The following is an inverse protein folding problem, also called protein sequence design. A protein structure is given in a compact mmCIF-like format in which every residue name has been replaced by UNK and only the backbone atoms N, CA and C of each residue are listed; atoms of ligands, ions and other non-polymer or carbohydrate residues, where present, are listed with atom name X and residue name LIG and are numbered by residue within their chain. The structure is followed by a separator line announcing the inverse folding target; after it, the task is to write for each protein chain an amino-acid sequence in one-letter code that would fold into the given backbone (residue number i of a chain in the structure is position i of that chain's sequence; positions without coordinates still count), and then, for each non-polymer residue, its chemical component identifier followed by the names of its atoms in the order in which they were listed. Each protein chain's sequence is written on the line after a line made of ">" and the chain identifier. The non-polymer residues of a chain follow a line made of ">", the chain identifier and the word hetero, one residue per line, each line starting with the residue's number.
data_IF_212207965171
#
_entry.id   IF_212207965171
#
_cell.length_a   1.000
_cell.length_b   1.000
_cell.length_c   1.000
_cell.angle_alpha   90.00
_cell.angle_beta   90.00
_cell.angle_gamma   90.00
#
_symmetry.space_group_name_H-M   'P 1'
#
loop_
_entity.id
_entity.type
_entity.pdbx_description
1 polymer ?
#
# COMPACT_ATOMS: atom_id res chain seq x y z
N UNK A 1 -4.74 44.58 25.36
CA UNK A 1 -3.34 44.95 24.48
C UNK A 1 -4.13 44.85 22.94
N UNK A 2 -4.24 45.62 21.88
CA UNK A 2 -4.06 45.64 20.34
C UNK A 2 -2.95 45.20 20.39
N UNK A 3 -3.07 44.37 19.34
CA UNK A 3 -2.00 43.83 18.37
C UNK A 3 -1.65 44.74 17.07
N UNK A 4 -0.71 45.10 16.53
CA UNK A 4 -0.67 46.01 15.74
C UNK A 4 -1.29 45.64 14.15
N UNK A 5 -1.88 46.38 13.32
CA UNK A 5 -3.12 46.01 12.07
C UNK A 5 -1.93 44.95 11.27
N UNK A 6 -0.50 44.91 11.09
CA UNK A 6 0.32 44.28 10.57
C UNK A 6 -0.02 42.82 10.82
N UNK A 7 0.32 42.59 12.28
CA UNK A 7 0.44 41.51 12.46
C UNK A 7 -1.23 40.42 12.83
N UNK A 8 -2.37 41.61 12.40
CA UNK A 8 -3.70 40.61 12.66
C UNK A 8 -3.81 40.46 11.04
N UNK A 9 -3.47 41.47 10.11
CA UNK A 9 -3.30 40.90 8.81
C UNK A 9 -2.42 39.35 8.32
N UNK A 10 -1.75 39.43 9.28
CA UNK A 10 -0.65 37.69 9.12
C UNK A 10 -1.34 36.66 9.47
N UNK A 11 -1.86 36.66 10.90
CA UNK A 11 -3.05 35.82 11.48
C UNK A 11 -3.89 35.37 10.71
N UNK A 12 -4.57 36.48 9.88
CA UNK A 12 -5.74 36.33 9.25
C UNK A 12 -5.13 35.36 7.99
N UNK A 13 -4.44 35.98 7.55
CA UNK A 13 -3.35 35.00 6.25
C UNK A 13 -3.14 33.89 6.80
N UNK A 14 -2.86 33.55 7.52
CA UNK A 14 -2.69 32.07 8.35
C UNK A 14 -3.84 31.24 8.56
N UNK A 15 -4.53 31.67 9.05
CA UNK A 15 -5.99 31.04 9.48
C UNK A 15 -6.47 30.60 8.18
N UNK A 16 -6.70 31.55 7.07
CA UNK A 16 -7.16 31.34 5.72
C UNK A 16 -6.83 30.28 5.09
N UNK A 17 -5.12 30.18 4.66
CA UNK A 17 -4.35 28.70 4.28
C UNK A 17 -4.82 27.62 4.95
N UNK A 18 -4.46 27.96 6.43
CA UNK A 18 -4.93 26.53 7.02
C UNK A 18 -6.18 26.37 7.08
N UNK A 19 -7.37 26.98 6.72
CA UNK A 19 -8.60 26.72 7.04
C UNK A 19 -8.81 26.14 5.31
N UNK A 20 -8.28 26.33 4.80
CA UNK A 20 -8.19 25.88 3.09
C UNK A 20 -7.68 24.69 2.60
N UNK A 21 -6.72 24.13 3.41
CA UNK A 21 -5.99 23.14 3.42
C UNK A 21 -7.13 21.80 4.25
N UNK A 22 -7.15 22.05 5.46
CA UNK A 22 -8.13 21.25 5.73
C UNK A 22 -9.92 21.75 5.73
N UNK A 23 -10.11 22.10 5.20
CA UNK A 23 -11.55 22.28 4.35
C UNK A 23 -11.88 21.26 3.18
N UNK A 24 -12.44 20.08 3.52
CA UNK A 24 -12.64 19.06 2.74
C UNK A 24 -14.06 20.07 1.47
N UNK A 25 -13.86 20.17 0.43
CA UNK A 25 -15.53 21.00 -0.23
C UNK A 25 -16.30 19.90 -0.33
N UNK A 26 -17.28 20.07 0.22
CA UNK A 26 -19.12 19.58 0.68
C UNK A 26 -18.96 18.53 -0.18
N UNK A 27 -18.91 17.40 0.76
CA UNK A 27 -19.71 15.88 0.54
C UNK A 27 -21.30 16.52 0.81
N UNK A 28 -22.19 16.15 -0.14
CA UNK A 28 -23.38 16.56 -0.27
C UNK A 28 -23.80 15.43 0.55
N UNK A 29 -24.65 15.95 1.90
CA UNK A 29 -25.23 15.07 2.73
C UNK A 29 -26.46 14.95 1.93
N UNK A 30 -26.69 13.58 1.09
CA UNK A 30 -27.77 12.69 0.96
C UNK A 30 -28.43 12.47 2.34
N UNK A 31 -29.65 13.01 2.34
CA UNK A 31 -31.22 13.09 3.37
C UNK A 31 -30.93 11.17 3.74
N UNK A 32 -30.97 10.64 4.92
CA UNK A 32 -30.64 9.57 5.16
C UNK A 32 -31.67 8.85 5.07
N UNK A 33 -32.13 8.14 3.72
CA UNK A 33 -33.52 6.98 3.66
C UNK A 33 -33.52 6.38 4.35
N UNK A 34 -34.71 6.23 5.21
CA UNK A 34 -35.96 5.31 6.22
C UNK A 34 -34.55 4.48 6.57
N UNK A 35 -34.09 4.53 7.63
CA UNK A 35 -33.43 3.09 8.09
C UNK A 35 -34.07 2.19 8.18
N UNK A 36 -33.95 0.58 7.57
CA UNK A 36 -34.58 -0.49 8.46
C UNK A 36 -34.02 -0.35 9.39
N UNK A 37 -34.45 -1.94 10.86
CA UNK A 37 -34.45 -1.57 11.78
C UNK A 37 -32.60 -2.91 11.93
N UNK A 38 -31.55 -2.32 12.36
CA UNK A 38 -30.58 -2.78 12.38
C UNK A 38 -30.80 -3.73 13.63
N UNK A 39 -30.89 -5.51 13.19
CA UNK A 39 -30.61 -6.25 14.24
C UNK A 39 -29.78 -6.22 15.49
N UNK A 40 -30.27 -6.41 16.59
CA UNK A 40 -29.28 -6.16 17.58
C UNK A 40 -28.12 -7.56 17.73
N UNK A 41 -26.67 -7.57 17.37
CA UNK A 41 -26.48 -8.27 17.77
C UNK A 41 -26.10 -8.34 18.97
N UNK A 42 -26.15 -9.54 19.91
CA UNK A 42 -25.91 -9.60 21.17
C UNK A 42 -24.31 -9.10 21.43
N UNK A 43 -23.53 -8.59 22.74
CA UNK A 43 -22.39 -8.59 22.82
C UNK A 43 -21.84 -9.87 23.09
N UNK A 44 -20.12 -10.52 23.06
CA UNK A 44 -19.56 -11.47 23.60
C UNK A 44 -18.90 -11.24 24.65
N UNK A 45 -19.31 -12.27 25.51
CA UNK A 45 -18.30 -11.37 26.96
C UNK A 45 -17.05 -11.25 26.99
N UNK A 46 -16.76 -10.29 27.51
CA UNK A 46 -15.20 -10.01 27.38
C UNK A 46 -14.10 -9.07 26.96
N UNK A 47 -15.79 -8.43 26.29
CA UNK A 47 -14.81 -7.23 25.36
C UNK A 47 -15.38 -5.44 26.12
N UNK A 48 -14.39 -4.68 27.06
CA UNK A 48 -15.18 -3.73 27.54
C UNK A 48 -15.10 -3.10 26.26
N UNK A 49 -16.41 -2.28 26.24
CA UNK A 49 -16.05 -1.30 24.99
C UNK A 49 -15.90 0.22 25.56
N UNK A 50 -14.45 0.58 24.97
CA UNK A 50 -13.99 1.81 25.44
C UNK A 50 -14.76 3.09 24.95
N UNK A 51 -15.35 3.53 26.05
CA UNK A 51 -15.95 4.55 25.62
C UNK A 51 -15.63 5.90 26.07
N UNK A 52 -14.20 6.36 25.84
CA UNK A 52 -13.51 7.61 26.09
C UNK A 52 -12.70 7.45 25.10
N UNK A 53 -11.98 8.56 24.47
CA UNK A 53 -10.66 9.05 24.16
C UNK A 53 -9.70 9.07 24.81
N UNK A 54 -8.64 8.09 24.56
CA UNK A 54 -7.33 7.53 25.50
C UNK A 54 -6.91 9.26 24.99
N UNK A 55 -6.66 9.33 27.09
CA UNK A 55 -5.94 10.93 27.13
C UNK A 55 -4.46 9.99 27.12
N UNK A 56 -4.26 10.78 26.38
CA UNK A 56 -2.42 10.92 26.11
C UNK A 56 -1.54 11.69 27.34
N UNK A 57 -1.55 10.93 28.73
CA UNK A 57 -0.80 11.09 29.73
C UNK A 57 0.54 10.89 29.72
N UNK A 58 1.50 11.70 29.15
CA UNK A 58 2.79 11.08 28.69
C UNK A 58 3.73 12.06 29.92
N UNK A 59 4.07 10.87 31.26
CA UNK A 59 4.84 10.54 31.89
C UNK A 59 6.27 11.09 31.34
N UNK A 60 6.57 12.06 31.62
CA UNK A 60 7.94 12.46 31.61
C UNK A 60 8.74 11.54 32.55
N UNK A 61 9.47 11.00 31.75
CA UNK A 61 10.60 10.15 32.29
C UNK A 61 12.02 10.54 31.93
N UNK A 62 12.37 11.33 32.42
CA UNK A 62 14.19 11.61 32.13
C UNK A 62 15.41 10.26 32.43
N UNK A 63 14.70 9.02 32.48
CA UNK A 63 15.43 7.67 32.31
C UNK A 63 16.12 7.55 31.13
N UNK A 64 17.52 6.87 31.29
CA UNK A 64 17.98 6.27 30.13
C UNK A 64 17.37 5.30 29.38
N UNK A 65 16.67 5.31 28.04
CA UNK A 65 15.86 4.53 27.22
C UNK A 65 16.89 3.03 26.86
N UNK A 66 16.40 1.95 27.84
CA UNK A 66 16.75 0.94 27.48
C UNK A 66 16.20 0.39 26.65
N UNK A 67 16.59 -0.01 25.53
CA UNK A 67 15.82 -0.86 24.41
C UNK A 67 15.41 -2.07 24.65
N UNK A 68 14.30 -1.84 24.39
CA UNK A 68 13.44 -3.39 24.34
C UNK A 68 13.92 -3.89 23.09
N UNK A 69 14.88 -5.59 24.24
CA UNK A 69 15.22 -6.78 23.24
C UNK A 69 13.57 -7.38 22.27
N UNK A 70 13.86 -6.40 21.46
CA UNK A 70 13.36 -7.50 20.09
C UNK A 70 14.05 -8.78 19.73
N UNK A 71 13.70 -10.18 20.16
CA UNK A 71 14.27 -11.57 19.31
C UNK A 71 15.00 -11.47 18.98
N UNK A 72 16.35 -12.12 19.02
CA UNK A 72 17.10 -12.36 18.19
C UNK A 72 17.23 -13.53 17.32
N UNK A 73 16.80 -12.74 15.97
CA UNK A 73 17.22 -13.24 14.26
C UNK A 73 18.16 -12.50 14.30
N UNK A 74 19.28 -12.67 14.39
CA UNK A 74 20.82 -11.95 13.82
C UNK A 74 21.10 -12.75 12.71
N UNK A 75 20.03 -12.16 11.73
CA UNK A 75 19.74 -12.04 10.37
C UNK A 75 20.71 -10.73 10.13
N UNK A 76 21.79 -10.70 9.70
CA UNK A 76 22.28 -9.24 8.94
C UNK A 76 21.49 -8.53 8.69
N UNK A 77 21.50 -7.42 9.80
CA UNK A 77 20.25 -6.18 10.32
C UNK A 77 19.96 -5.72 8.91
N UNK A 78 18.55 -6.08 8.12
CA UNK A 78 17.88 -6.02 7.16
C UNK A 78 18.10 -4.33 7.34
N UNK A 79 18.46 -4.08 5.66
CA UNK A 79 19.21 -2.47 5.64
C UNK A 79 17.56 -2.08 5.41
N UNK A 80 16.50 -2.40 5.62
CA UNK A 80 15.14 -1.64 5.60
C UNK A 80 14.64 -1.62 6.65
N UNK A 81 14.92 -2.57 7.84
CA UNK A 81 14.90 -2.16 9.21
C UNK A 81 15.56 -1.54 9.86
N UNK A 82 16.80 -0.78 9.14
CA UNK A 82 17.64 0.21 10.11
C UNK A 82 17.27 1.09 9.40
N UNK A 83 16.84 1.65 8.07
CA UNK A 83 16.00 2.67 7.77
C UNK A 83 15.04 2.96 8.50
N UNK A 84 14.03 1.92 8.84
CA UNK A 84 12.97 2.26 9.45
C UNK A 84 13.22 2.55 10.72
N UNK A 85 14.19 2.30 11.64
CA UNK A 85 14.14 2.66 12.37
C UNK A 85 14.90 4.34 12.42
N UNK A 86 15.67 4.25 11.35
CA UNK A 86 16.28 5.86 11.93
C UNK A 86 15.18 6.96 11.13
N UNK A 87 14.17 6.70 9.99
CA UNK A 87 13.18 7.30 10.03
C UNK A 87 12.40 8.06 11.11
N UNK A 88 11.83 6.83 11.84
CA UNK A 88 11.39 6.95 13.20
C UNK A 88 12.08 7.67 14.44
N UNK A 89 13.40 7.86 14.12
CA UNK A 89 14.05 8.61 14.79
C UNK A 89 14.53 10.01 14.94
N UNK A 90 14.82 10.15 13.46
CA UNK A 90 14.64 11.99 13.10
C UNK A 90 13.37 12.07 13.34
N UNK A 91 12.14 11.61 12.77
CA UNK A 91 10.68 11.74 12.99
C UNK A 91 10.25 12.38 14.39
N UNK A 92 10.49 11.43 15.56
CA UNK A 92 10.92 11.92 16.86
C UNK A 92 11.33 13.36 17.10
N UNK A 93 12.67 13.46 16.74
CA UNK A 93 13.61 14.88 16.64
C UNK A 93 13.41 15.56 16.01
N UNK A 94 12.90 15.39 15.11
CA UNK A 94 12.02 16.59 14.25
C UNK A 94 10.61 17.50 14.96
N UNK A 95 9.97 16.59 15.17
CA UNK A 95 8.58 17.03 16.29
C UNK A 95 9.70 17.59 17.66
N UNK A 96 10.51 16.82 17.87
CA UNK A 96 10.72 17.94 19.29
C UNK A 96 11.03 19.04 19.03
N UNK A 97 12.32 19.14 18.09
CA UNK A 97 12.93 20.47 17.38
C UNK A 97 11.68 22.07 16.81
N UNK A 98 10.11 20.80 16.32
CA UNK A 98 9.48 21.95 15.97
C UNK A 98 8.39 22.52 17.45
N UNK A 99 8.39 21.35 18.35
CA UNK A 99 7.71 21.76 19.42
C UNK A 99 8.39 23.07 20.59
N UNK A 100 10.04 22.58 20.31
CA UNK A 100 10.41 23.93 21.11
C UNK A 100 10.76 25.17 20.15
N UNK A 101 10.55 24.98 18.72
CA UNK A 101 10.72 26.73 18.37
C UNK A 101 9.79 26.95 18.20
N UNK A 102 8.18 26.72 18.89
CA UNK A 102 7.19 27.27 18.96
C UNK A 102 6.71 27.40 20.53
N UNK A 103 7.37 26.70 21.09
CA UNK A 103 7.79 27.65 22.65
C UNK A 103 8.54 28.85 22.54
N UNK A 104 9.68 29.08 21.77
CA UNK A 104 10.73 29.64 22.10
C UNK A 104 10.15 31.07 21.33
N UNK A 105 9.64 30.67 20.02
CA UNK A 105 8.59 32.01 19.23
C UNK A 105 7.37 32.39 20.60
N UNK A 106 6.64 31.67 21.34
CA UNK A 106 5.38 31.85 22.11
C UNK A 106 6.15 32.34 23.30
N UNK A 107 7.05 32.15 23.91
CA UNK A 107 8.39 33.10 25.05
C UNK A 107 8.69 34.66 24.52
N UNK A 108 8.36 34.98 22.82
CA UNK A 108 9.14 36.25 22.22
C UNK A 108 10.73 35.93 21.64
N UNK A 109 11.54 34.65 21.65
CA UNK A 109 12.81 34.61 21.44
C UNK A 109 12.77 34.19 19.95
N UNK A 110 12.62 35.23 19.11
CA UNK A 110 12.63 34.71 17.58
C UNK A 110 14.00 34.38 16.90
N UNK A 111 14.94 34.59 17.73
CA UNK A 111 15.93 34.33 16.91
C UNK A 111 16.42 32.30 17.38
N UNK A 112 16.05 32.52 18.60
CA UNK A 112 16.08 30.93 18.92
C UNK A 112 15.04 29.59 18.31
N UNK A 113 13.78 30.73 18.08
CA UNK A 113 12.70 29.78 17.40
C UNK A 113 13.36 29.66 15.76
N UNK A 114 14.13 30.75 15.03
CA UNK A 114 14.33 30.66 13.61
C UNK A 114 15.40 29.57 13.75
N UNK A 115 16.37 29.34 14.23
CA UNK A 115 17.34 27.98 14.80
C UNK A 115 17.03 26.80 15.34
N UNK A 116 15.77 26.51 15.92
CA UNK A 116 15.49 25.59 16.40
C UNK A 116 14.03 24.86 14.84
N UNK A 117 13.79 26.03 14.05
CA UNK A 117 12.98 25.43 13.15
C UNK A 117 13.95 25.04 12.17
N UNK A 118 15.26 25.60 11.81
CA UNK A 118 16.35 24.98 11.11
C UNK A 118 16.56 23.90 11.20
N UNK A 119 16.82 23.35 12.44
CA UNK A 119 17.11 21.98 13.09
C UNK A 119 16.21 20.79 12.84
N UNK A 120 14.76 20.98 12.92
CA UNK A 120 13.66 20.39 12.66
C UNK A 120 13.84 20.23 11.10
N UNK A 121 13.74 21.65 10.64
CA UNK A 121 13.77 20.96 8.77
C UNK A 121 14.77 20.09 8.54
N UNK A 122 15.92 20.24 8.75
CA UNK A 122 17.16 19.23 9.02
C UNK A 122 16.61 17.82 8.95
N UNK A 123 15.82 17.26 10.26
CA UNK A 123 15.63 16.24 11.01
C UNK A 123 14.13 15.54 9.95
N UNK A 124 13.79 16.64 9.56
CA UNK A 124 12.43 16.57 8.21
C UNK A 124 13.25 15.83 7.33
N UNK A 125 14.19 16.39 6.84
CA UNK A 125 14.84 16.04 5.57
C UNK A 125 15.76 14.70 5.44
N UNK A 126 15.91 14.64 7.07
CA UNK A 126 16.77 13.02 6.88
C UNK A 126 15.39 12.06 6.93
N UNK A 127 14.32 12.31 7.57
CA UNK A 127 13.43 11.14 7.61
C UNK A 127 12.67 11.35 6.40
N UNK A 128 12.26 11.99 5.88
CA UNK A 128 12.16 11.56 4.50
C UNK A 128 12.99 11.24 3.64
N UNK A 129 14.56 11.53 3.62
CA UNK A 129 15.59 10.58 2.70
C UNK A 129 15.27 9.33 3.17
N UNK A 130 14.98 8.91 4.20
CA UNK A 130 15.18 7.61 5.02
C UNK A 130 14.12 6.52 4.64
N UNK A 131 13.26 7.17 4.62
CA UNK A 131 11.55 6.72 4.22
C UNK A 131 11.85 6.42 2.69
N UNK A 132 12.02 7.57 1.73
CA UNK A 132 12.17 7.29 0.80
C UNK A 132 13.28 6.04 0.03
N UNK A 133 14.17 5.82 0.86
CA UNK A 133 15.55 4.46 0.61
C UNK A 133 14.61 3.50 0.70
N UNK A 134 13.78 3.41 2.02
CA UNK A 134 12.93 2.45 2.96
C UNK A 134 11.61 1.96 1.68
N UNK A 135 11.44 2.78 1.38
CA UNK A 135 10.64 2.68 0.28
C UNK A 135 10.55 1.67 -1.20
N UNK A 136 12.11 2.48 -1.96
CA UNK A 136 12.73 1.65 -2.65
C UNK A 136 13.19 0.39 -2.30
N UNK A 137 13.70 0.49 -1.92
CA UNK A 137 14.28 -1.59 -1.44
C UNK A 137 12.99 -2.22 -1.06
N UNK A 138 12.02 -1.96 -0.91
CA UNK A 138 11.15 -2.62 -0.92
C UNK A 138 10.27 -3.17 -2.76
N UNK A 139 10.27 -2.38 -2.74
CA UNK A 139 10.19 -2.37 -4.58
C UNK A 139 10.74 -3.11 -5.21
N UNK A 140 12.47 -2.77 -4.99
CA UNK A 140 13.55 -3.80 -5.74
C UNK A 140 13.13 -5.13 -5.09
N UNK A 141 13.32 -5.00 -3.87
CA UNK A 141 13.06 -6.47 -3.06
C UNK A 141 11.74 -7.15 -4.17
N UNK A 142 10.71 -6.27 -4.42
CA UNK A 142 9.73 -7.29 -5.19
C UNK A 142 10.00 -7.40 -6.53
N UNK A 143 11.46 -6.89 -7.67
CA UNK A 143 11.42 -6.96 -8.61
C UNK A 143 12.44 -8.04 -8.88
N UNK A 144 12.90 -8.60 -7.40
CA UNK A 144 14.03 -9.07 -7.76
C UNK A 144 13.31 -11.06 -7.37
N UNK A 145 12.07 -10.55 -6.40
CA UNK A 145 11.35 -11.13 -5.85
C UNK A 145 10.56 -11.78 -7.06
N UNK A 146 10.09 -12.62 -8.08
CA UNK A 146 9.23 -12.58 -8.89
C UNK A 146 7.98 -13.67 -7.98
N UNK A 147 6.79 -12.83 -7.76
CA UNK A 147 5.58 -13.67 -7.38
C UNK A 147 4.89 -14.71 -8.03
N UNK A 148 5.13 -15.65 -7.78
CA UNK A 148 4.72 -17.03 -9.22
C UNK A 148 3.24 -18.08 -8.78
N UNK A 149 1.44 -16.96 -9.43
CA UNK A 149 0.42 -17.55 -9.02
C UNK A 149 0.73 -18.73 -9.80
N UNK A 150 0.20 -19.70 -8.95
CA UNK A 150 0.32 -21.51 -10.07
C UNK A 150 -1.17 -21.39 -10.21
N UNK A 151 -1.91 -22.09 -11.24
CA UNK A 151 -3.05 -22.32 -11.47
C UNK A 151 -3.20 -23.52 -12.35
N UNK A 152 -3.80 -24.18 -12.02
CA UNK A 152 -3.93 -26.41 -12.24
C UNK A 152 -4.89 -26.06 -13.13
N UNK A 153 -4.70 -26.57 -14.45
CA UNK A 153 -5.50 -27.30 -15.63
C UNK A 153 -6.24 -28.54 -15.83
N UNK A 154 -5.45 -29.38 -15.02
CA UNK A 154 -5.21 -30.38 -14.94
C UNK A 154 -6.55 -31.09 -15.10
N UNK A 155 -7.42 -30.65 -14.31
CA UNK A 155 -8.72 -31.41 -14.42
C UNK A 155 -9.65 -30.45 -15.39
N UNK A 156 -9.84 -29.62 -15.40
CA UNK A 156 -10.76 -28.54 -15.95
C UNK A 156 -11.13 -29.08 -17.58
N UNK A 157 -12.59 -29.08 -17.74
CA UNK A 157 -12.51 -29.40 -19.42
C UNK A 157 -11.81 -28.17 -20.04
N UNK A 158 -12.22 -28.37 -21.74
CA UNK A 158 -11.59 -27.35 -22.27
C UNK A 158 -11.94 -26.02 -22.56
N UNK A 159 -13.28 -25.90 -22.01
CA UNK A 159 -13.89 -24.87 -21.95
C UNK A 159 -13.39 -24.03 -20.74
N UNK A 160 -13.40 -24.42 -19.96
CA UNK A 160 -13.35 -23.99 -18.54
C UNK A 160 -11.89 -23.36 -18.37
N UNK A 161 -11.05 -24.54 -18.42
CA UNK A 161 -9.59 -24.16 -19.03
C UNK A 161 -9.56 -22.78 -19.96
N UNK A 162 -9.98 -22.66 -20.88
CA UNK A 162 -10.18 -21.28 -21.38
C UNK A 162 -10.38 -20.18 -20.29
N UNK A 163 -11.58 -20.26 -20.33
CA UNK A 163 -12.58 -19.39 -19.38
C UNK A 163 -11.41 -18.96 -18.32
N UNK A 164 -11.08 -19.76 -17.50
CA UNK A 164 -10.32 -20.38 -16.47
C UNK A 164 -8.71 -18.72 -16.72
N UNK A 165 -8.24 -19.08 -17.60
CA UNK A 165 -6.93 -18.14 -18.34
C UNK A 165 -7.22 -17.09 -18.73
N UNK A 166 -8.34 -17.11 -19.12
CA UNK A 166 -8.56 -15.38 -19.73
C UNK A 166 -8.88 -14.75 -18.26
N UNK A 167 -9.53 -15.46 -17.06
CA UNK A 167 -9.90 -14.81 -15.96
C UNK A 167 -8.87 -14.23 -15.22
N UNK A 168 -7.53 -15.56 -15.35
CA UNK A 168 -6.86 -14.79 -14.82
C UNK A 168 -5.47 -13.79 -15.36
N UNK A 169 -5.74 -13.99 -16.50
CA UNK A 169 -5.41 -12.97 -17.82
C UNK A 169 -5.28 -11.56 -17.40
N UNK A 170 -6.62 -11.46 -17.94
CA UNK A 170 -7.58 -10.27 -17.00
C UNK A 170 -7.89 -9.55 -15.83
N UNK A 171 -7.55 -9.92 -15.00
CA UNK A 171 -7.35 -10.01 -13.54
C UNK A 171 -6.30 -9.73 -13.11
N UNK A 172 -5.10 -10.12 -13.64
CA UNK A 172 -3.42 -10.43 -12.77
C UNK A 172 -2.68 -9.60 -13.73
N UNK A 173 -2.69 -9.27 -14.54
CA UNK A 173 -2.02 -8.70 -16.28
C UNK A 173 -1.64 -7.34 -15.49
N UNK A 174 -0.32 -6.80 -15.93
CA UNK A 174 -0.13 -5.31 -15.80
C UNK A 174 0.50 -5.30 -13.98
N UNK A 175 0.44 -6.24 -13.38
CA UNK A 175 0.88 -6.26 -11.71
C UNK A 175 2.27 -6.54 -12.31
N UNK A 176 3.13 -5.86 -11.47
CA UNK A 176 5.11 -5.97 -11.85
C UNK A 176 5.35 -7.06 -11.05
N UNK A 177 6.36 -7.90 -11.51
CA UNK A 177 6.74 -8.82 -10.83
C UNK A 177 6.07 -9.86 -10.77
N UNK A 178 5.01 -10.13 -11.65
CA UNK A 178 4.30 -11.47 -11.43
C UNK A 178 4.48 -12.41 -12.40
N UNK A 179 4.42 -13.38 -12.52
CA UNK A 179 4.50 -14.45 -13.55
C UNK A 179 3.36 -15.19 -13.20
N UNK A 180 2.75 -15.91 -14.05
CA UNK A 180 1.53 -17.00 -13.92
C UNK A 180 1.88 -18.18 -14.56
N UNK A 181 2.09 -19.05 -13.23
CA UNK A 181 2.20 -20.74 -13.99
C UNK A 181 1.04 -21.73 -13.88
N UNK A 182 0.72 -22.03 -14.97
CA UNK A 182 -0.31 -23.09 -15.27
C UNK A 182 0.71 -24.63 -15.40
N UNK A 183 -0.39 -24.75 -15.12
CA UNK A 183 -0.24 -26.73 -15.06
C UNK A 183 -1.88 -27.34 -16.11
N UNK A 184 -1.49 -27.57 -17.72
CA UNK A 184 -2.32 -28.09 -18.28
C UNK A 184 -2.35 -29.37 -18.58
N UNK A 185 -1.00 -30.38 -17.81
CA UNK A 185 -0.67 -31.66 -18.14
C UNK A 185 -0.22 -32.57 -18.93
N UNK A 186 0.45 -33.60 -19.23
CA UNK A 186 1.02 -34.35 -20.18
C UNK A 186 0.02 -34.64 -21.37
N UNK A 187 0.73 -34.61 -22.63
CA UNK A 187 -0.12 -34.37 -24.02
C UNK A 187 -0.80 -36.00 -24.14
N UNK A 188 -0.37 -36.98 -23.40
CA UNK A 188 -0.75 -38.57 -23.67
C UNK A 188 -2.09 -38.75 -23.68
N UNK A 189 -2.59 -37.84 -23.15
CA UNK A 189 -4.39 -38.05 -23.52
C UNK A 189 -4.98 -37.09 -24.89
N UNK A 190 -5.50 -37.73 -25.50
CA UNK A 190 -5.94 -37.16 -26.66
C UNK A 190 -7.00 -35.74 -25.98
N UNK A 191 -7.71 -35.85 -25.44
CA UNK A 191 -8.61 -34.36 -24.78
C UNK A 191 -7.35 -33.76 -24.04
N UNK A 192 -6.18 -33.86 -23.11
CA UNK A 192 -5.40 -33.28 -22.32
C UNK A 192 -4.86 -32.51 -23.41
N UNK A 193 -4.52 -33.35 -24.94
CA UNK A 193 -4.09 -32.69 -26.06
C UNK A 193 -4.87 -31.05 -26.40
N UNK A 194 -6.46 -31.84 -26.64
CA UNK A 194 -6.91 -30.66 -27.27
C UNK A 194 -7.12 -29.27 -26.53
N UNK A 195 -6.95 -29.54 -24.84
CA UNK A 195 -7.06 -28.34 -24.04
C UNK A 195 -5.39 -27.70 -24.44
N UNK A 196 -4.48 -27.85 -24.02
CA UNK A 196 -2.75 -27.49 -24.74
C UNK A 196 -3.22 -26.96 -25.88
N UNK A 197 -3.46 -27.49 -26.86
CA UNK A 197 -3.48 -26.87 -28.31
C UNK A 197 -4.57 -25.22 -28.08
N UNK A 198 -6.00 -25.68 -27.52
CA UNK A 198 -6.56 -24.33 -27.70
C UNK A 198 -5.69 -22.86 -26.58
N UNK A 199 -5.25 -23.32 -25.48
CA UNK A 199 -4.68 -22.50 -24.56
C UNK A 199 -3.19 -22.07 -25.17
N UNK A 200 -2.70 -22.48 -25.84
CA UNK A 200 -1.44 -22.41 -26.86
C UNK A 200 -1.75 -21.41 -28.02
N UNK A 201 -2.79 -21.47 -28.68
CA UNK A 201 -3.68 -21.00 -30.02
C UNK A 201 -4.17 -19.81 -29.17
N UNK A 202 -4.54 -19.36 -27.93
CA UNK A 202 -5.41 -18.54 -27.25
C UNK A 202 -4.00 -17.27 -26.98
N UNK A 203 -2.79 -18.06 -26.50
CA UNK A 203 -1.90 -17.28 -25.96
C UNK A 203 -1.24 -16.45 -27.36
N UNK A 204 -0.82 -17.12 -28.67
CA UNK A 204 -0.71 -16.97 -30.18
C UNK A 204 -1.33 -15.96 -30.51
N UNK A 205 -2.73 -15.98 -30.19
CA UNK A 205 -3.78 -14.68 -30.59
C UNK A 205 -3.36 -13.73 -29.72
N UNK A 206 -3.30 -13.48 -28.87
CA UNK A 206 -3.07 -12.36 -28.01
C UNK A 206 -1.29 -11.89 -28.11
N UNK A 207 -0.71 -12.30 -28.71
CA UNK A 207 0.56 -12.16 -28.92
C UNK A 207 1.11 -12.31 -27.49
N UNK A 208 0.99 -13.05 -26.36
CA UNK A 208 1.44 -13.12 -25.41
C UNK A 208 2.66 -14.10 -25.36
N UNK A 209 4.12 -14.04 -24.59
CA UNK A 209 4.88 -15.04 -24.93
C UNK A 209 4.72 -15.53 -23.66
N UNK A 210 5.06 -17.24 -23.32
CA UNK A 210 5.53 -18.19 -22.96
C UNK A 210 6.43 -19.19 -22.94
N UNK A 211 7.00 -19.47 -21.91
CA UNK A 211 7.96 -20.67 -21.27
C UNK A 211 7.55 -22.10 -20.83
N UNK A 212 8.01 -23.23 -21.38
CA UNK A 212 7.86 -24.26 -20.84
C UNK A 212 8.72 -24.40 -19.50
N UNK A 213 8.41 -24.68 -18.54
CA UNK A 213 8.74 -24.84 -17.49
C UNK A 213 8.94 -26.23 -16.76
N UNK A 214 10.42 -27.01 -16.58
CA UNK A 214 10.49 -28.25 -16.35
C UNK A 214 9.69 -29.63 -16.54
N UNK A 215 8.37 -29.43 -15.91
CA UNK A 215 7.35 -30.66 -16.47
C UNK A 215 6.71 -30.79 -18.03
N UNK A 216 6.51 -31.18 -18.63
CA UNK A 216 5.94 -31.09 -20.03
C UNK A 216 4.35 -31.31 -19.78
N UNK A 217 3.46 -30.78 -20.32
CA UNK A 217 2.33 -29.58 -19.64
C UNK A 217 2.24 -28.61 -18.95
N UNK A 218 3.59 -27.77 -18.37
CA UNK A 218 3.80 -26.45 -17.16
C UNK A 218 4.01 -25.63 -18.32
N UNK A 219 3.55 -24.42 -18.06
CA UNK A 219 3.33 -23.19 -19.43
C UNK A 219 4.37 -21.91 -18.06
N UNK A 220 4.70 -20.88 -18.43
CA UNK A 220 4.60 -19.92 -17.40
C UNK A 220 4.73 -18.80 -18.35
N UNK A 221 4.41 -17.51 -17.88
CA UNK A 221 3.58 -16.43 -18.51
C UNK A 221 4.59 -15.58 -17.49
N UNK A 222 4.99 -14.18 -18.20
CA UNK A 222 5.16 -12.72 -17.67
C UNK A 222 3.62 -12.11 -18.04
N UNK A 223 3.08 -11.36 -16.77
CA UNK A 223 2.07 -10.84 -16.81
C UNK A 223 2.14 -9.47 -16.74
N UNK A 224 3.40 -8.75 -16.30
CA UNK A 224 3.80 -7.18 -16.82
C UNK A 224 3.78 -7.08 -18.31
N UNK A 225 4.17 -7.72 -19.22
CA UNK A 225 4.50 -7.46 -20.66
C UNK A 225 2.99 -7.40 -21.00
N UNK A 226 1.89 -7.82 -20.31
CA UNK A 226 0.53 -8.01 -21.33
C UNK A 226 -0.14 -6.68 -20.24
N UNK A 227 -0.87 -6.01 -21.09
CA UNK A 227 -1.58 -5.00 -21.29
C UNK A 227 -3.43 -5.41 -21.25
N UNK A 228 -4.04 -5.42 -20.03
CA UNK A 228 -5.33 -6.40 -20.08
C UNK A 228 -6.43 -5.59 -20.69
N UNK A 229 -6.43 -4.53 -20.97
CA UNK A 229 -7.03 -3.52 -22.11
C UNK A 229 -6.94 -4.14 -23.44
N UNK A 230 -5.90 -4.19 -23.98
CA UNK A 230 -5.45 -4.99 -25.13
C UNK A 230 -5.95 -6.72 -25.74
N UNK A 231 -6.56 -7.25 -24.91
CA UNK A 231 -6.55 -8.51 -24.56
C UNK A 231 -7.94 -8.81 -25.28
N UNK A 232 -8.50 -9.37 -26.39
CA UNK A 232 -9.50 -9.29 -27.57
C UNK A 232 -10.94 -9.73 -26.44
N UNK A 233 -10.84 -9.95 -24.99
CA UNK A 233 -11.56 -10.74 -23.99
C UNK A 233 -12.49 -10.04 -23.02
N UNK A 234 -11.72 -8.86 -23.09
CA UNK A 234 -12.03 -8.11 -21.76
C UNK A 234 -13.00 -7.52 -21.81
N UNK A 235 -13.77 -7.20 -22.93
CA UNK A 235 -14.72 -6.47 -23.35
C UNK A 235 -16.39 -7.90 -23.16
N UNK A 236 -16.03 -9.11 -23.41
CA UNK A 236 -17.05 -9.68 -23.81
C UNK A 236 -17.48 -10.29 -22.27
N UNK A 237 -17.22 -9.89 -20.93
CA UNK A 237 -18.50 -9.29 -20.12
C UNK A 237 -19.56 -8.78 -19.96
N UNK A 238 -20.09 -7.97 -21.11
CA UNK A 238 -20.97 -6.73 -21.37
C UNK A 238 -22.05 -7.88 -22.36
N UNK A 239 -21.60 -9.06 -23.09
CA UNK A 239 -22.94 -9.79 -23.66
C UNK A 239 -23.54 -10.47 -23.36
N UNK A 240 -23.71 -11.26 -22.09
CA UNK A 240 -23.87 -12.24 -21.90
C UNK A 240 -24.51 -12.84 -20.09
N UNK A 241 -25.08 -11.02 -20.50
CA UNK A 241 -25.96 -11.04 -19.26
C UNK A 241 -27.28 -10.79 -19.59
N UNK A 242 -28.09 -11.48 -20.44
CA UNK A 242 -29.36 -11.58 -20.28
C UNK A 242 -29.73 -12.87 -20.49
#
# INVERSE_FOLDING_TARGET
>A
MDLPRRDRERYDLQREVLSSLFSVPGRVEEIPKKNRPIRTVKPRPGRTVVSEPLEDTIEHSNGPVEPQEDSEDEEEEDSYRVLRRATKEHWVTMKEYFKSAFDAFANGDRALADELLKQGQYFNQKAREADERSSQLILERRKENHDVVTVDLHDHGTKEAIRTLKFYLGTLSGIPSQYLKLIIGDAKDAKKNSRRTKVLELLEKESIKWTEEGNPGTILIQLDDINPEDLSFNGERSRNGE
#
